data_IF_023012787461
#
_entry.id   IF_023012787461
#
_cell.length_a   1.000
_cell.length_b   1.000
_cell.length_c   1.000
_cell.angle_alpha   90.00
_cell.angle_beta   90.00
_cell.angle_gamma   90.00
#
_symmetry.space_group_name_H-M   'P 1'
#
loop_
_entity.id
_entity.type
_entity.pdbx_description
1 polymer ?
#
# COMPACT_ATOMS: atom_id res chain seq x y z
N UNK A 1 1.54 -12.90 1.43
CA UNK A 1 2.48 -11.87 0.72
C UNK A 1 2.76 -12.68 -1.01
N UNK A 2 2.21 -11.47 -1.87
CA UNK A 2 2.47 -12.39 -3.17
C UNK A 2 3.54 -11.29 -3.75
N UNK A 3 4.09 -11.16 -4.59
CA UNK A 3 5.61 -10.61 -5.07
C UNK A 3 5.96 -10.95 -5.92
N UNK A 4 5.84 -9.87 -7.26
CA UNK A 4 6.23 -10.10 -8.79
C UNK A 4 6.32 -8.59 -9.63
N UNK A 5 5.73 -8.81 -10.75
CA UNK A 5 5.68 -7.65 -11.43
C UNK A 5 7.14 -6.71 -12.18
N UNK A 6 7.01 -5.67 -12.46
CA UNK A 6 8.17 -5.29 -12.22
C UNK A 6 9.30 -5.01 -11.73
N UNK A 7 10.70 -5.61 -11.81
CA UNK A 7 11.73 -5.64 -10.90
C UNK A 7 12.36 -4.28 -10.53
N UNK A 8 12.54 -3.08 -11.12
CA UNK A 8 12.43 -1.83 -10.57
C UNK A 8 12.17 -1.64 -9.07
N UNK A 9 11.15 -2.15 -8.98
CA UNK A 9 10.42 -2.15 -7.65
C UNK A 9 10.99 -2.78 -6.41
N UNK A 10 11.85 -3.51 -6.94
CA UNK A 10 12.72 -4.73 -5.95
C UNK A 10 11.78 -5.21 -4.89
N UNK A 11 10.50 -6.28 -5.61
CA UNK A 11 9.59 -6.84 -4.83
C UNK A 11 9.96 -7.99 -3.66
N UNK A 12 11.14 -8.70 -4.47
CA UNK A 12 11.61 -9.60 -3.60
C UNK A 12 12.51 -9.24 -2.26
N UNK A 13 12.80 -7.97 -2.62
CA UNK A 13 13.76 -7.35 -1.72
C UNK A 13 12.98 -6.81 -0.43
N UNK A 14 12.15 -6.13 -0.99
CA UNK A 14 10.59 -5.30 -0.15
C UNK A 14 9.72 -5.99 0.51
N UNK A 15 9.63 -7.50 -0.14
CA UNK A 15 9.07 -9.17 1.00
C UNK A 15 10.54 -9.22 1.80
N UNK A 16 11.64 -9.27 1.53
CA UNK A 16 12.41 -9.63 2.90
C UNK A 16 12.59 -8.95 3.58
N UNK A 17 11.78 -7.62 3.54
CA UNK A 17 12.15 -6.35 4.51
C UNK A 17 11.00 -6.93 5.73
N UNK A 18 9.64 -6.97 4.98
CA UNK A 18 8.39 -7.30 5.99
C UNK A 18 7.81 -8.64 6.27
N UNK A 19 8.40 -10.17 5.59
CA UNK A 19 7.91 -10.98 5.87
C UNK A 19 8.95 -11.82 7.27
N UNK A 20 9.87 -11.49 7.73
CA UNK A 20 10.40 -10.99 9.06
C UNK A 20 9.74 -10.48 10.03
N UNK A 21 8.84 -9.36 9.50
CA UNK A 21 8.42 -8.39 10.48
C UNK A 21 6.94 -9.12 11.37
N UNK A 22 6.03 -10.08 9.92
CA UNK A 22 5.31 -9.95 9.86
C UNK A 22 5.17 -11.58 10.93
N UNK A 23 6.20 -12.68 10.86
CA UNK A 23 6.87 -13.69 11.24
C UNK A 23 6.56 -13.19 13.02
N UNK A 24 7.61 -12.08 12.99
CA UNK A 24 8.13 -11.72 14.48
C UNK A 24 7.15 -10.99 15.00
N UNK A 25 5.62 -10.82 14.24
CA UNK A 25 4.41 -10.58 15.32
C UNK A 25 3.38 -11.85 15.32
N UNK A 26 3.85 -12.85 15.18
CA UNK A 26 3.37 -14.52 15.04
C UNK A 26 2.53 -14.63 13.81
N UNK A 27 2.74 -14.26 12.85
CA UNK A 27 2.09 -14.64 11.73
C UNK A 27 2.30 -15.59 11.27
N UNK A 28 1.65 -16.64 10.44
CA UNK A 28 2.35 -17.82 9.78
C UNK A 28 2.25 -17.19 7.66
N UNK A 29 3.45 -16.98 7.71
CA UNK A 29 3.71 -16.16 6.54
C UNK A 29 3.92 -17.23 5.37
N UNK A 30 2.71 -17.01 4.62
CA UNK A 30 3.00 -17.66 3.11
C UNK A 30 3.50 -16.61 2.10
N UNK A 31 5.11 -16.96 1.42
CA UNK A 31 5.74 -16.07 0.40
C UNK A 31 5.35 -17.05 -0.93
N UNK A 32 4.93 -15.97 -1.63
CA UNK A 32 4.89 -16.32 -3.20
C UNK A 32 5.19 -15.65 -4.76
N UNK A 33 5.29 -16.14 -5.20
CA UNK A 33 6.57 -15.55 -6.65
C UNK A 33 5.06 -15.49 -7.75
N UNK A 34 3.90 -15.89 -7.35
CA UNK A 34 2.76 -16.33 -8.39
C UNK A 34 1.73 -15.80 -7.81
N UNK A 35 0.39 -15.32 -8.75
CA UNK A 35 -0.58 -14.75 -8.62
C UNK A 35 -1.63 -16.17 -8.33
N UNK A 36 -0.95 -17.25 -8.81
CA UNK A 36 -2.00 -18.30 -8.30
C UNK A 36 -2.36 -18.82 -7.04
N UNK A 37 -1.45 -18.63 -6.30
CA UNK A 37 -2.14 -17.81 -4.67
C UNK A 37 -2.84 -17.76 -4.59
N UNK A 38 -3.79 -17.13 -5.39
CA UNK A 38 -4.97 -16.12 -4.83
C UNK A 38 -5.96 -17.79 -5.45
N UNK A 39 -5.57 -18.44 -6.03
CA UNK A 39 -6.84 -19.75 -6.13
C UNK A 39 -6.93 -21.03 -5.50
N UNK A 40 -5.65 -20.92 -4.69
CA UNK A 40 -5.49 -21.76 -3.86
C UNK A 40 -6.38 -21.51 -2.37
N UNK A 41 -8.07 -22.07 -2.79
CA UNK A 41 -8.96 -21.61 -1.57
C UNK A 41 -8.10 -22.24 -0.13
N UNK A 42 -7.62 -23.33 -0.23
CA UNK A 42 -7.45 -23.57 0.77
C UNK A 42 -6.78 -22.97 1.92
N UNK A 43 -5.84 -22.06 1.16
CA UNK A 43 -4.90 -20.77 1.61
C UNK A 43 -6.04 -19.48 1.80
N UNK A 44 -6.39 -18.95 0.99
CA UNK A 44 -7.53 -17.87 1.01
C UNK A 44 -8.15 -18.22 2.02
N UNK A 45 -9.12 -19.20 2.57
CA UNK A 45 -10.20 -19.54 3.46
C UNK A 45 -9.38 -19.01 5.21
N UNK A 46 -7.97 -19.07 5.16
CA UNK A 46 -6.99 -19.37 6.24
C UNK A 46 -6.35 -18.38 6.75
N UNK A 47 -6.02 -17.17 5.02
CA UNK A 47 -5.49 -15.80 5.32
C UNK A 47 -5.91 -14.52 6.42
N UNK A 48 -5.40 -13.76 7.03
CA UNK A 48 -6.12 -12.39 7.56
C UNK A 48 -5.71 -11.43 6.97
N UNK A 49 -4.42 -11.58 6.36
CA UNK A 49 -3.68 -10.31 5.58
C UNK A 49 -3.21 -11.04 4.14
N UNK A 50 -3.80 -9.97 2.84
CA UNK A 50 -2.54 -9.94 1.91
C UNK A 50 -2.28 -9.40 1.68
N UNK A 51 -0.44 -9.22 1.60
CA UNK A 51 0.37 -8.39 1.13
C UNK A 51 0.71 -8.22 -0.19
N UNK A 52 0.28 -7.53 -0.77
CA UNK A 52 0.41 -7.75 -2.50
C UNK A 52 1.91 -6.62 -2.89
N UNK A 53 3.04 -7.32 -3.33
CA UNK A 53 4.07 -6.87 -3.40
C UNK A 53 4.54 -6.99 -5.74
N UNK A 54 3.47 -6.83 -6.14
CA UNK A 54 3.29 -6.65 -7.42
C UNK A 54 2.92 -5.70 -8.33
N UNK A 55 3.78 -4.77 -8.97
CA UNK A 55 4.08 -3.70 -9.90
C UNK A 55 3.41 -4.19 -11.33
N UNK A 56 2.58 -3.46 -11.98
CA UNK A 56 2.58 -3.21 -13.38
C UNK A 56 1.50 -4.88 -13.25
N UNK A 57 1.59 -5.25 -14.69
CA UNK A 57 0.89 -6.89 -15.01
C UNK A 57 -0.20 -6.62 -14.96
N UNK A 58 -0.72 -8.09 -15.38
CA UNK A 58 -2.43 -8.48 -15.49
C UNK A 58 -2.67 -9.57 -14.46
N UNK A 59 -3.73 -9.40 -14.42
CA UNK A 59 -4.34 -10.56 -12.94
C UNK A 59 -5.63 -10.90 -14.09
N UNK A 60 -5.71 -12.33 -13.94
CA UNK A 60 -6.44 -13.55 -14.64
C UNK A 60 -8.09 -13.11 -13.70
N UNK A 61 -9.26 -13.22 -14.52
CA UNK A 61 -10.61 -13.30 -13.68
C UNK A 61 -10.25 -13.84 -12.57
N UNK A 62 -10.31 -14.70 -12.69
CA UNK A 62 -10.60 -15.67 -11.65
C UNK A 62 -9.84 -15.41 -10.50
N UNK A 63 -8.81 -15.00 -10.60
CA UNK A 63 -7.60 -14.66 -9.63
C UNK A 63 -7.76 -13.28 -9.02
N UNK A 64 -8.34 -12.25 -9.64
CA UNK A 64 -9.09 -11.26 -9.47
C UNK A 64 -10.42 -11.58 -8.51
N UNK A 65 -11.66 -12.30 -9.26
CA UNK A 65 -12.26 -12.72 -8.37
C UNK A 65 -12.32 -13.66 -6.98
N UNK A 66 -10.68 -13.96 -6.57
CA UNK A 66 -10.78 -14.82 -6.00
C UNK A 66 -10.43 -13.90 -4.92
N UNK A 67 -9.33 -13.06 -4.80
CA UNK A 67 -8.39 -11.73 -4.20
C UNK A 67 -9.48 -10.32 -3.80
N UNK A 68 -11.16 -10.22 -4.73
CA UNK A 68 -11.64 -9.58 -4.19
C UNK A 68 -12.78 -10.27 -3.20
N UNK A 69 -13.29 -10.86 -3.64
CA UNK A 69 -13.83 -11.84 -3.01
C UNK A 69 -13.39 -12.63 -1.45
N UNK A 70 -11.98 -12.52 -1.32
CA UNK A 70 -11.74 -12.52 -0.19
C UNK A 70 -11.75 -11.02 0.98
N UNK A 71 -11.31 -10.16 0.08
CA UNK A 71 -11.40 -8.99 0.71
C UNK A 71 -12.49 -8.91 1.44
N UNK A 72 -13.68 -8.36 0.23
CA UNK A 72 -15.09 -8.09 0.61
C UNK A 72 -15.68 -8.81 2.02
N UNK A 73 -15.55 -10.52 2.19
CA UNK A 73 -15.90 -11.01 3.27
C UNK A 73 -14.76 -11.24 4.15
N UNK A 74 -13.56 -9.99 4.59
CA UNK A 74 -13.41 -9.83 5.86
C UNK A 74 -11.52 -10.23 6.01
N UNK A 75 -11.20 -10.83 5.08
CA UNK A 75 -9.58 -10.75 4.72
C UNK A 75 -8.94 -8.95 4.26
N UNK A 76 -7.99 -8.46 5.19
CA UNK A 76 -7.14 -7.55 5.13
C UNK A 76 -6.32 -7.31 3.61
N UNK A 77 -5.67 -6.55 3.50
CA UNK A 77 -5.59 -6.14 2.21
C UNK A 77 -4.23 -4.99 2.84
N UNK A 78 -3.11 -4.91 2.77
CA UNK A 78 -2.80 -3.93 2.69
C UNK A 78 -0.71 -4.24 1.88
N UNK A 79 -0.65 -2.59 1.57
CA UNK A 79 0.49 -2.93 0.40
C UNK A 79 1.14 -1.02 0.12
N UNK A 80 2.02 -1.06 -0.71
CA UNK A 80 2.96 0.50 -0.83
C UNK A 80 3.18 0.52 -2.16
N UNK A 81 3.23 1.40 -2.57
CA UNK A 81 4.38 2.01 -3.68
C UNK A 81 3.54 1.56 -4.94
N UNK A 82 4.31 1.13 -6.11
CA UNK A 82 3.83 0.32 -6.77
C UNK A 82 3.12 -0.93 -6.79
N UNK A 83 3.92 -1.71 -5.97
CA UNK A 83 3.25 -3.19 -5.73
C UNK A 83 1.88 -3.32 -4.91
N UNK A 84 1.02 -2.49 -4.75
CA UNK A 84 -0.02 -2.29 -4.77
C UNK A 84 -0.97 -1.15 -5.66
N UNK A 85 -0.35 0.33 -5.57
CA UNK A 85 -0.96 1.24 -6.34
C UNK A 85 -1.12 1.21 -7.94
N UNK A 86 -0.05 0.41 -8.30
CA UNK A 86 0.44 0.34 -9.74
C UNK A 86 -0.07 -1.13 -10.42
N UNK A 87 -0.74 -2.06 -9.42
CA UNK A 87 -0.93 -3.20 -9.87
C UNK A 87 -1.92 -2.93 -10.86
N UNK A 88 -2.03 -4.11 -11.63
CA UNK A 88 -2.83 -4.49 -12.66
C UNK A 88 -3.78 -3.32 -13.29
N UNK A 89 -3.00 -2.32 -13.80
CA UNK A 89 -3.19 -1.21 -14.47
C UNK A 89 -5.15 -1.15 -15.01
N UNK A 90 -5.00 -2.34 -15.99
CA UNK A 90 -6.24 -2.85 -16.84
C UNK A 90 -7.65 -2.95 -15.76
N UNK A 91 -7.49 -3.22 -14.49
CA UNK A 91 -8.34 -4.23 -13.61
C UNK A 91 -9.05 -2.82 -13.16
N UNK A 92 -10.02 -1.98 -12.96
CA UNK A 92 -10.86 -1.28 -12.12
C UNK A 92 -11.46 -1.60 -11.03
N UNK A 93 -12.15 -2.66 -11.04
CA UNK A 93 -12.65 -3.52 -10.04
C UNK A 93 -11.56 -3.70 -8.80
N UNK A 94 -10.13 -3.67 -8.88
CA UNK A 94 -9.39 -4.08 -8.52
C UNK A 94 -8.70 -2.29 -7.56
N UNK A 95 -8.56 -1.50 -8.22
CA UNK A 95 -8.37 -0.18 -8.06
C UNK A 95 -9.12 0.20 -7.15
N UNK A 96 -10.43 0.16 -7.58
CA UNK A 96 -11.93 0.46 -6.77
C UNK A 96 -11.63 0.01 -5.20
N UNK A 97 -10.44 -1.29 -5.39
CA UNK A 97 -10.97 -2.21 -3.44
C UNK A 97 -9.54 -1.12 -3.00
N UNK A 98 -8.48 -0.91 -4.03
CA UNK A 98 -7.52 -0.11 -3.37
C UNK A 98 -7.80 1.39 -2.90
N UNK A 99 -8.61 2.01 -3.51
CA UNK A 99 -8.88 3.35 -3.21
C UNK A 99 -8.47 4.18 -4.22
N UNK A 100 -7.42 3.84 -5.00
CA UNK A 100 -6.92 4.83 -6.12
C UNK A 100 -5.81 4.27 -6.92
N UNK A 101 -4.99 4.77 -8.00
CA UNK A 101 -3.96 4.26 -9.02
C UNK A 101 -3.16 5.43 -9.07
N UNK A 102 -1.62 4.71 -9.26
CA UNK A 102 -0.85 5.43 -10.15
C UNK A 102 -1.12 6.03 -11.22
N UNK A 103 -0.81 7.37 -11.25
CA UNK A 103 -0.56 8.19 -13.00
C UNK A 103 0.45 8.49 -13.24
N UNK A 104 1.10 9.36 -12.22
CA UNK A 104 2.98 9.87 -12.95
C UNK A 104 3.79 10.09 -11.59
N UNK A 105 4.56 9.66 -11.43
CA UNK A 105 5.49 10.43 -10.78
C UNK A 105 6.91 11.72 -11.37
N UNK A 106 6.39 12.57 -11.34
CA UNK A 106 7.21 13.51 -12.21
C UNK A 106 8.54 14.17 -11.75
N UNK A 107 9.82 14.01 -12.33
CA UNK A 107 10.92 14.18 -11.91
C UNK A 107 11.57 13.35 -11.58
N UNK A 108 11.11 11.57 -11.35
CA UNK A 108 11.68 10.72 -11.22
C UNK A 108 12.03 10.56 -9.55
N UNK A 109 13.26 10.24 -8.99
CA UNK A 109 13.21 10.43 -7.59
C UNK A 109 14.18 11.54 -7.03
N UNK A 110 13.11 12.19 -6.58
CA UNK A 110 12.87 13.73 -5.79
C UNK A 110 12.88 13.57 -4.25
N UNK A 111 13.55 14.75 -3.82
CA UNK A 111 13.21 15.06 -2.35
C UNK A 111 11.87 16.05 -2.24
N UNK A 112 10.74 15.92 -1.21
CA UNK A 112 9.58 15.85 -0.68
C UNK A 112 9.53 15.97 0.47
N UNK A 113 8.22 16.63 1.06
CA UNK A 113 8.31 16.48 2.18
C UNK A 113 6.87 15.69 2.49
N UNK A 114 6.70 14.70 3.26
CA UNK A 114 5.24 13.54 3.98
C UNK A 114 4.77 14.89 5.17
N UNK A 115 3.79 14.86 4.89
CA UNK A 115 3.09 15.66 6.14
C UNK A 115 1.72 14.86 6.53
N UNK A 116 2.25 14.10 7.80
CA UNK A 116 1.25 13.34 8.71
C UNK A 116 -0.16 14.28 8.99
N UNK A 117 -1.19 13.58 8.78
CA UNK A 117 -2.71 14.41 9.19
C UNK A 117 -3.36 13.81 9.83
N UNK A 118 -3.03 12.57 10.29
CA UNK A 118 -4.24 11.79 11.22
C UNK A 118 -2.98 11.67 12.64
N UNK A 119 -2.90 12.62 13.22
CA UNK A 119 -1.70 11.77 14.29
C UNK A 119 -2.64 11.35 15.46
N UNK A 120 -3.72 10.91 15.86
CA UNK A 120 -4.46 10.54 16.70
C UNK A 120 -4.40 8.46 16.35
N UNK A 121 -4.68 7.84 15.15
CA UNK A 121 -4.87 6.75 14.46
C UNK A 121 -3.69 6.42 14.49
N UNK A 122 -4.28 5.12 14.98
CA UNK A 122 -3.12 3.77 15.40
C UNK A 122 -2.06 3.25 14.55
N UNK A 123 -1.98 3.86 12.92
CA UNK A 123 -1.37 3.88 11.93
C UNK A 123 -0.22 4.89 12.25
N UNK A 124 -0.81 6.23 12.29
CA UNK A 124 0.52 7.20 11.88
C UNK A 124 0.92 8.33 13.54
N UNK A 125 -0.11 7.69 14.89
CA UNK A 125 0.39 8.19 16.16
C UNK A 125 1.73 8.13 16.04
N UNK A 126 2.16 9.39 16.56
CA UNK A 126 3.52 9.77 17.42
C UNK A 126 4.48 9.51 16.08
N UNK A 127 3.85 9.70 14.75
CA UNK A 127 4.66 9.59 13.83
C UNK A 127 5.45 11.49 13.22
N UNK A 128 6.35 12.23 13.37
CA UNK A 128 6.13 13.20 12.76
C UNK A 128 6.16 14.01 11.14
N UNK A 129 6.00 14.65 11.08
CA UNK A 129 6.10 14.99 9.29
C UNK A 129 7.70 14.71 9.18
N UNK A 130 7.95 14.07 7.72
CA UNK A 130 9.22 13.68 7.62
C UNK A 130 9.77 13.84 6.18
N UNK A 131 11.00 13.71 5.86
CA UNK A 131 11.25 14.10 4.20
C UNK A 131 11.86 12.54 3.85
N UNK A 132 11.12 12.52 2.23
CA UNK A 132 11.64 11.51 1.43
C UNK A 132 12.75 12.12 0.29
N UNK A 133 13.60 10.98 -0.52
CA UNK A 133 13.82 11.09 -1.44
C UNK A 133 13.54 10.00 -2.23
N UNK A 134 12.58 9.82 -3.28
CA UNK A 134 11.98 8.88 -3.50
C UNK A 134 11.09 9.46 -4.55
N UNK A 135 10.23 8.29 -5.30
CA UNK A 135 9.71 8.47 -6.51
C UNK A 135 8.11 9.65 -5.64
N UNK A 136 8.04 10.49 -5.95
CA UNK A 136 6.55 11.23 -5.17
C UNK A 136 5.26 10.48 -6.13
N UNK A 137 4.29 9.93 -5.52
CA UNK A 137 3.37 9.36 -6.40
C UNK A 137 2.34 10.17 -6.70
N UNK A 138 1.89 11.13 -8.04
CA UNK A 138 0.77 11.26 -8.32
C UNK A 138 0.07 10.19 -8.55
N UNK A 139 -1.51 10.42 -7.95
CA UNK A 139 -2.62 9.65 -8.41
C UNK A 139 -3.75 9.79 -8.39
N UNK A 140 -4.64 8.95 -9.09
CA UNK A 140 -6.16 9.26 -9.19
C UNK A 140 -6.56 8.74 -7.87
N UNK A 141 -7.04 9.34 -6.82
CA UNK A 141 -7.56 8.67 -5.82
C UNK A 141 -9.26 9.03 -5.27
N UNK A 142 -9.76 7.81 -4.67
CA UNK A 142 -11.17 7.62 -4.00
C UNK A 142 -11.11 8.78 -3.24
N UNK A 143 -12.33 9.67 -3.26
CA UNK A 143 -12.73 10.66 -1.94
C UNK A 143 -13.37 9.78 -1.16
N UNK A 144 -13.64 8.80 -1.15
CA UNK A 144 -13.95 8.25 0.31
C UNK A 144 -13.05 7.37 0.78
N UNK A 145 -11.29 7.68 0.79
CA UNK A 145 -10.58 7.51 1.69
C UNK A 145 -10.52 7.83 2.71
N UNK A 146 -10.22 7.59 3.55
CA UNK A 146 -9.39 8.32 5.34
C UNK A 146 -8.06 7.87 4.80
N UNK A 147 -7.77 9.27 4.95
CA UNK A 147 -6.34 9.91 4.09
C UNK A 147 -5.26 10.20 5.75
N UNK A 148 -4.42 9.66 5.58
CA UNK A 148 -3.60 9.58 7.08
C UNK A 148 -2.51 10.43 6.56
N UNK A 149 -1.45 10.59 5.75
CA UNK A 149 -0.42 11.62 5.11
C UNK A 149 -0.72 11.78 3.80
N UNK A 150 -0.26 13.21 3.40
CA UNK A 150 0.17 13.68 1.82
C UNK A 150 1.40 14.18 2.11
N UNK A 151 1.46 14.61 0.46
CA UNK A 151 2.63 15.62 -0.01
C UNK A 151 2.15 16.67 -0.70
N UNK A 152 3.06 17.43 -0.79
CA UNK A 152 3.05 19.33 -1.72
C UNK A 152 3.61 18.42 -2.69
N UNK A 153 2.71 18.82 -4.47
CA UNK A 153 3.59 18.87 -5.74
C UNK A 153 4.00 20.38 -5.66
N UNK A 154 4.93 20.52 -5.79
CA UNK A 154 5.71 21.73 -5.92
C UNK A 154 5.70 22.37 -7.64
N UNK A 155 5.34 21.77 -8.52
CA UNK A 155 4.93 21.80 -9.74
C UNK A 155 6.59 22.28 -10.58
N UNK A 156 7.76 21.99 -10.01
CA UNK A 156 8.78 22.36 -10.25
C UNK A 156 9.68 21.06 -10.61
N UNK A 157 8.79 19.57 -10.38
CA UNK A 157 9.89 18.59 -11.48
C UNK A 157 8.73 17.93 -12.74
N UNK A 158 9.57 17.30 -13.26
CA UNK A 158 9.38 16.46 -14.68
C UNK A 158 8.31 17.34 -15.80
N UNK A 159 8.81 18.78 -15.79
CA UNK A 159 7.98 19.47 -16.58
C UNK A 159 6.10 19.39 -16.74
N UNK A 160 5.85 19.99 -15.25
CA UNK A 160 4.60 19.31 -15.16
C UNK A 160 3.99 20.63 -13.94
N UNK A 161 4.07 22.17 -14.31
CA UNK A 161 4.14 22.73 -13.61
C UNK A 161 2.35 23.20 -13.61
N UNK A 162 1.31 22.81 -14.22
CA UNK A 162 -0.01 22.59 -13.60
C UNK A 162 0.12 21.36 -12.41
N UNK A 163 0.35 20.75 -11.69
CA UNK A 163 0.02 20.59 -11.02
C UNK A 163 1.16 20.88 -9.59
N UNK A 164 1.67 22.16 -9.85
CA UNK A 164 1.78 22.99 -8.35
C UNK A 164 0.78 23.56 -7.51
N UNK A 165 0.91 23.40 -6.38
CA UNK A 165 -0.14 23.47 -5.34
C UNK A 165 -1.11 22.23 -5.15
N UNK A 166 -0.95 21.31 -5.86
CA UNK A 166 -1.62 20.01 -5.18
C UNK A 166 -1.63 18.96 -4.89
N UNK A 167 -2.13 18.87 -3.46
CA UNK A 167 -1.91 18.22 -1.89
C UNK A 167 -2.13 17.06 -2.07
N UNK A 168 -1.56 16.02 -2.23
CA UNK A 168 -1.54 14.50 -2.90
C UNK A 168 -1.50 13.65 -1.81
N UNK A 169 -2.81 13.02 -1.30
CA UNK A 169 -2.83 11.38 -0.93
C UNK A 169 -2.01 10.75 -1.03
N UNK A 170 -1.19 10.33 0.19
CA UNK A 170 -0.05 9.69 -0.24
C UNK A 170 -0.47 7.87 0.76
N UNK A 171 -0.94 8.59 1.63
CA UNK A 171 -1.40 7.37 3.10
C UNK A 171 -3.19 7.52 3.08
N UNK A 172 -3.31 5.78 3.10
CA UNK A 172 -4.97 5.83 3.62
C UNK A 172 -5.49 4.58 3.82
N UNK A 173 -6.11 5.04 4.36
CA UNK A 173 -7.12 3.74 4.83
C UNK A 173 -8.87 3.46 4.19
N UNK A 174 -9.04 2.89 3.98
CA UNK A 174 -10.68 2.20 3.58
C UNK A 174 -11.37 0.91 4.20
N UNK A 175 -12.27 0.83 3.86
CA UNK A 175 -13.25 -0.76 4.25
C UNK A 175 -13.36 -0.92 2.27
N UNK A 176 -13.40 -2.11 2.18
CA UNK A 176 -14.01 -2.76 0.87
C UNK A 176 -14.76 -3.91 1.59
N UNK A 177 -16.18 -3.93 1.37
CA UNK A 177 -17.02 -5.05 2.17
C UNK A 177 -16.81 -4.83 3.83
N UNK A 178 -16.48 -5.98 4.28
CA UNK A 178 -15.72 -6.35 5.69
C UNK A 178 -14.18 -6.37 5.55
N UNK A 179 -13.77 -6.31 4.43
CA UNK A 179 -12.10 -6.49 4.79
C UNK A 179 -11.84 -4.70 5.05
N UNK A 180 -10.81 -4.92 5.48
CA UNK A 180 -9.86 -3.12 5.77
C UNK A 180 -8.69 -3.30 4.55
N UNK A 181 -8.49 -2.40 4.25
CA UNK A 181 -7.48 -1.95 3.16
C UNK A 181 -6.51 -0.80 3.19
N UNK A 182 -5.68 -1.11 3.62
CA UNK A 182 -4.35 0.20 3.45
C UNK A 182 -3.63 -0.11 2.45
N UNK A 183 -3.19 1.20 2.43
CA UNK A 183 -2.36 1.33 0.89
C UNK A 183 -1.01 2.53 1.68
N UNK A 184 -0.11 2.90 1.12
CA UNK A 184 1.36 3.85 1.59
C UNK A 184 1.91 4.24 0.14
N UNK A 185 1.53 5.13 -0.69
CA UNK A 185 2.52 5.41 -1.96
C UNK A 185 4.18 5.52 -1.50
N UNK A 186 4.38 5.54 -0.58
CA UNK A 186 5.71 5.91 -0.25
C UNK A 186 6.68 4.30 0.03
N UNK A 187 8.08 4.04 -0.07
CA UNK A 187 8.96 3.08 -0.52
C UNK A 187 8.93 2.86 -1.51
N UNK A 188 9.21 3.35 -2.42
CA UNK A 188 9.84 2.78 -4.18
C UNK A 188 10.70 1.45 -4.00
N UNK A 189 11.66 1.65 -2.98
CA UNK A 189 13.10 0.20 -3.28
C UNK A 189 13.09 0.09 -1.41
N UNK A 190 13.43 -1.40 -1.40
CA UNK A 190 13.81 -1.75 -0.26
C UNK A 190 14.43 -0.61 0.72
N UNK A 191 15.35 -0.02 0.41
CA UNK A 191 16.21 1.42 0.89
C UNK A 191 15.32 2.07 1.43
N UNK A 192 14.43 2.85 1.17
CA UNK A 192 13.45 3.32 1.87
C UNK A 192 12.84 2.90 2.88
N UNK A 193 12.83 1.87 3.06
CA UNK A 193 12.18 1.09 4.37
C UNK A 193 13.41 1.28 5.69
N UNK A 194 14.82 1.36 5.23
CA UNK A 194 15.60 1.57 6.28
C UNK A 194 15.27 3.36 7.31
N UNK A 195 14.49 3.83 6.70
CA UNK A 195 13.84 5.13 7.73
C UNK A 195 12.33 4.73 8.32
N UNK A 196 12.94 5.04 9.49
CA UNK A 196 12.04 4.34 10.68
C UNK A 196 10.09 4.78 10.56
N UNK A 197 10.20 6.28 9.96
CA UNK A 197 8.68 6.69 9.71
C UNK A 197 8.17 5.90 8.64
N UNK A 198 8.76 5.63 7.11
CA UNK A 198 7.85 5.02 6.34
C UNK A 198 7.99 3.49 6.71
N UNK A 199 8.85 3.02 6.93
CA UNK A 199 9.07 1.73 7.40
C UNK A 199 7.52 1.47 8.84
N UNK A 200 7.65 2.29 9.26
CA UNK A 200 6.68 2.08 10.84
C UNK A 200 4.97 2.35 10.29
N UNK A 201 5.09 3.22 9.51
CA UNK A 201 3.62 3.43 8.46
C UNK A 201 3.37 1.95 8.10
N UNK A 202 3.63 1.24 6.69
CA UNK A 202 3.98 0.17 6.39
C UNK A 202 3.78 -0.89 7.53
N UNK A 203 4.33 -0.92 8.33
CA UNK A 203 3.82 -1.96 9.75
C UNK A 203 2.66 -2.28 10.30
N UNK A 204 2.25 -0.45 10.64
CA UNK A 204 1.17 -0.38 11.21
C UNK A 204 0.32 -1.00 10.62
N UNK A 205 0.50 0.07 9.29
CA UNK A 205 -0.84 -0.31 8.14
C UNK A 205 -1.38 -1.39 7.94
N UNK A 206 -0.11 -2.61 7.74
CA UNK A 206 -0.11 -4.32 7.80
C UNK A 206 -1.00 -5.07 8.96
N UNK A 207 -0.29 -4.37 10.20
CA UNK A 207 -1.14 -4.63 11.38
C UNK A 207 -2.78 -3.96 11.51
N UNK A 208 -3.06 -3.09 11.58
CA UNK A 208 -4.24 -2.37 11.04
C UNK A 208 -5.22 -3.30 10.15
N UNK A 209 -4.63 -3.56 8.76
CA UNK A 209 -5.11 -4.21 7.94
C UNK A 209 -6.10 -5.93 8.45
N UNK A 210 -4.85 -6.52 9.15
CA UNK A 210 -4.88 -7.65 9.39
C UNK A 210 -6.43 -7.97 11.09
N UNK A 211 -6.35 -6.74 11.51
CA UNK A 211 -7.41 -6.34 12.55
C UNK A 211 -6.56 -6.67 14.06
N UNK A 212 -4.88 -6.75 14.04
CA UNK A 212 -4.01 -7.04 15.22
C UNK A 212 -4.10 -5.10 15.90
N UNK A 213 -4.36 -4.27 15.02
CA UNK A 213 -4.54 -3.23 15.89
C UNK A 213 -5.92 -2.34 15.41
N UNK A 214 -6.47 -2.57 17.12
CA UNK A 214 -7.72 -1.92 17.66
C UNK A 214 -7.76 -0.42 17.25
N UNK A 215 -8.66 -0.01 17.41
CA UNK A 215 -9.36 1.45 16.44
C UNK A 215 -9.19 2.06 18.15
N UNK A 216 -8.72 3.13 18.96
CA UNK A 216 -8.54 3.48 19.46
C UNK A 216 -9.81 4.23 19.90
N UNK A 217 -10.49 3.64 20.93
CA UNK A 217 -11.83 4.04 21.32
C UNK A 217 -13.23 3.22 21.07
N UNK A 218 -13.10 2.28 21.77
CA UNK A 218 -14.32 1.48 22.67
C UNK A 218 -13.86 0.50 23.10
N UNK A 219 -13.54 1.06 24.43
CA UNK A 219 -14.19 0.58 25.62
C UNK A 219 -15.40 1.69 26.52
#
# INVERSE_FOLDING_TARGET
MVWGGWKGHEPKECVDVFAPFLTGKGFDVTVSDTLDAFLNKELMERVSLVVPCWTMGEISGPQSSALLGAVKSGVGIAGWHGGMGDAFRQNTAYQFMVGGQWVAHPGGIVDYDVNIIDHDGPITAGIPDFKMHSEQYYLHVDPSNEVLATTLFTGEFGDSPWIGGCVMPQVWKRSFGQGRVFYSALGHVARDFEGDECRTIVERGMLWAAGELGCCGCC
#
